data_IF_872250428033
#
_entry.id   IF_872250428033
#
_cell.length_a   1.000
_cell.length_b   1.000
_cell.length_c   1.000
_cell.angle_alpha   90.00
_cell.angle_beta   90.00
_cell.angle_gamma   90.00
#
_symmetry.space_group_name_H-M   'P 1'
#
loop_
_entity.id
_entity.type
_entity.pdbx_description
1 polymer ?
#
# COMPACT_ATOMS: atom_id res chain seq x y z
N UNK A 1 1.38 -6.18 37.53
CA UNK A 1 0.10 -5.89 36.32
C UNK A 1 -1.03 -6.26 36.36
N UNK A 2 -2.44 -5.75 36.15
CA UNK A 2 -3.19 -6.77 36.06
C UNK A 2 -3.91 -7.06 34.84
N UNK A 3 -4.06 -8.04 34.43
CA UNK A 3 -4.98 -8.14 32.99
C UNK A 3 -5.97 -7.03 32.13
N UNK A 4 -6.11 -6.79 32.83
CA UNK A 4 -7.37 -5.67 32.91
C UNK A 4 -6.85 -4.53 32.54
N UNK A 5 -5.58 -4.07 32.90
CA UNK A 5 -4.55 -2.62 32.81
C UNK A 5 -3.86 -3.10 31.51
N UNK A 6 -3.45 -4.25 31.26
CA UNK A 6 -2.91 -4.95 30.12
C UNK A 6 -3.88 -4.64 28.69
N UNK A 7 -5.21 -4.94 28.81
CA UNK A 7 -5.78 -5.10 27.40
C UNK A 7 -6.67 -3.46 27.54
N UNK A 8 -6.45 -2.87 28.78
CA UNK A 8 -6.52 -1.15 28.42
C UNK A 8 -5.48 -0.75 27.72
N UNK A 9 -4.22 -0.79 28.18
CA UNK A 9 -3.17 -0.48 27.49
C UNK A 9 -3.00 -0.44 25.81
N UNK A 10 -3.33 -1.95 25.28
CA UNK A 10 -3.92 -2.20 24.17
C UNK A 10 -4.96 -1.53 23.62
N UNK A 11 -5.88 -1.21 24.30
CA UNK A 11 -6.89 -0.31 23.51
C UNK A 11 -6.51 0.94 23.06
N UNK A 12 -5.07 1.57 23.97
CA UNK A 12 -5.03 2.79 23.29
C UNK A 12 -3.73 2.97 22.64
N UNK A 13 -3.74 1.86 22.01
CA UNK A 13 -2.34 1.38 20.92
C UNK A 13 -1.09 0.78 21.42
N UNK A 14 -0.80 1.12 22.30
CA UNK A 14 0.43 0.50 23.40
C UNK A 14 0.66 -0.89 23.02
N UNK A 15 1.00 -1.47 21.79
CA UNK A 15 1.63 -2.90 21.55
C UNK A 15 2.72 -3.75 22.25
N UNK A 16 3.42 -2.31 23.39
CA UNK A 16 4.79 -2.65 23.87
C UNK A 16 4.49 -3.69 25.18
N UNK A 17 2.72 -3.43 25.67
CA UNK A 17 2.75 -4.17 26.76
C UNK A 17 2.89 -5.76 26.92
N UNK A 18 3.09 -6.08 27.93
CA UNK A 18 3.08 -7.98 28.54
C UNK A 18 2.75 -8.16 29.67
N UNK A 19 1.87 -9.21 30.17
CA UNK A 19 1.17 -9.99 30.96
C UNK A 19 2.33 -10.26 31.46
N UNK A 20 3.14 -10.33 32.83
CA UNK A 20 3.60 -10.77 33.77
C UNK A 20 3.10 -12.04 34.70
N UNK A 21 1.82 -11.91 34.98
CA UNK A 21 1.07 -12.59 36.48
C UNK A 21 1.79 -14.02 36.07
N UNK A 22 1.07 -14.62 37.05
CA UNK A 22 1.21 -15.24 37.13
C UNK A 22 0.10 -16.47 38.29
N UNK A 23 -0.93 -17.45 37.74
CA UNK A 23 -2.27 -17.70 38.46
C UNK A 23 -1.76 -18.95 39.04
N UNK A 24 -0.72 -20.01 37.97
CA UNK A 24 -0.61 -21.76 38.27
C UNK A 24 -1.73 -22.23 37.98
N UNK A 25 -2.58 -21.89 37.36
CA UNK A 25 -3.84 -22.54 36.74
C UNK A 25 -4.41 -22.12 35.13
N UNK A 26 -5.30 -22.68 34.68
CA UNK A 26 -5.65 -22.31 33.18
C UNK A 26 -5.67 -20.85 32.82
N UNK A 27 -5.74 -20.12 33.51
CA UNK A 27 -5.48 -18.58 33.35
C UNK A 27 -4.20 -18.00 32.68
N UNK A 28 -3.07 -18.66 33.38
CA UNK A 28 -2.01 -18.75 32.44
C UNK A 28 -1.60 -18.69 31.07
N UNK A 29 -2.68 -19.55 30.43
CA UNK A 29 -2.69 -20.10 29.09
C UNK A 29 -3.50 -18.89 28.33
N UNK A 30 -4.24 -17.92 29.35
CA UNK A 30 -4.73 -16.52 28.50
C UNK A 30 -3.44 -15.24 28.91
N UNK A 31 -2.63 -15.27 29.87
CA UNK A 31 -1.06 -14.98 29.73
C UNK A 31 -0.51 -15.23 28.55
N UNK A 32 -0.35 -16.36 28.42
CA UNK A 32 0.67 -16.72 27.10
C UNK A 32 0.22 -16.51 25.93
N UNK A 33 -0.91 -16.46 25.30
CA UNK A 33 -1.71 -16.08 24.44
C UNK A 33 -1.97 -14.74 23.90
N UNK A 34 -2.15 -13.54 24.86
CA UNK A 34 -2.16 -12.65 24.81
C UNK A 34 -0.86 -12.15 24.46
N UNK A 35 0.71 -12.18 25.87
CA UNK A 35 1.55 -12.13 24.91
C UNK A 35 2.32 -12.50 23.41
N UNK A 36 1.52 -13.65 23.04
CA UNK A 36 1.60 -13.82 22.09
C UNK A 36 1.36 -13.50 21.03
N UNK A 37 0.08 -12.47 20.90
CA UNK A 37 -0.42 -11.99 19.92
C UNK A 37 -0.59 -10.62 19.45
N UNK A 38 -0.30 -10.13 20.44
CA UNK A 38 0.08 -8.46 20.90
C UNK A 38 1.42 -8.21 19.60
N UNK A 39 2.13 -8.59 19.80
CA UNK A 39 3.18 -8.58 18.66
C UNK A 39 2.87 -8.76 17.35
N UNK A 40 1.70 -9.71 17.19
CA UNK A 40 1.92 -10.19 15.94
C UNK A 40 0.54 -9.06 15.25
N UNK A 41 -0.21 -8.50 16.33
CA UNK A 41 -0.93 -7.35 15.96
C UNK A 41 -0.26 -5.85 15.91
N UNK A 42 0.51 -5.48 16.48
CA UNK A 42 1.34 -4.86 16.09
C UNK A 42 2.27 -4.70 14.54
N UNK A 43 2.83 -5.79 14.43
CA UNK A 43 3.74 -6.17 12.81
C UNK A 43 2.11 -6.45 11.96
N UNK A 44 1.30 -6.73 12.12
CA UNK A 44 0.35 -6.50 11.20
C UNK A 44 -0.29 -4.81 10.83
N UNK A 45 -0.59 -3.74 12.19
CA UNK A 45 -0.38 -2.64 11.49
C UNK A 45 0.10 -2.49 11.11
N UNK A 46 1.32 -2.30 11.24
CA UNK A 46 2.56 -1.90 10.36
C UNK A 46 2.66 -1.62 9.66
N UNK A 47 2.27 -3.75 9.15
CA UNK A 47 2.17 -3.63 7.69
C UNK A 47 1.57 -2.79 6.49
N UNK A 48 0.35 -3.29 7.36
CA UNK A 48 -0.91 -2.69 6.75
C UNK A 48 -0.62 -1.00 6.53
N UNK A 49 -0.25 -0.23 7.54
CA UNK A 49 -0.03 1.14 7.39
C UNK A 49 1.26 1.49 5.69
N UNK A 50 2.07 0.44 6.06
CA UNK A 50 2.84 0.43 4.90
C UNK A 50 2.56 0.47 3.81
N UNK A 51 2.10 -0.42 3.42
CA UNK A 51 1.08 -0.85 2.45
C UNK A 51 0.01 0.58 1.96
N UNK A 52 -0.66 1.23 2.79
CA UNK A 52 -1.48 1.82 2.40
C UNK A 52 -0.42 3.62 2.13
N UNK A 53 0.73 3.17 2.82
CA UNK A 53 1.55 4.72 2.03
C UNK A 53 2.29 4.04 0.80
N UNK A 54 2.47 3.23 0.48
CA UNK A 54 3.07 2.39 -0.93
C UNK A 54 1.68 3.15 -2.07
N UNK A 55 0.48 2.71 -1.19
CA UNK A 55 -0.84 2.80 -2.59
C UNK A 55 -0.50 4.33 -2.80
N UNK A 56 -0.56 4.94 -1.78
CA UNK A 56 -0.51 6.76 -2.37
C UNK A 56 0.56 7.00 -2.80
N UNK A 57 1.91 6.66 -2.87
CA UNK A 57 2.97 6.86 -3.85
C UNK A 57 2.49 6.34 -4.89
N UNK A 58 2.27 4.49 -4.94
CA UNK A 58 2.00 4.30 -6.68
C UNK A 58 0.57 5.16 -7.27
N UNK A 59 -0.15 5.55 -6.65
CA UNK A 59 -1.34 6.57 -7.47
C UNK A 59 -1.03 7.93 -7.76
N UNK A 60 0.29 8.60 -6.92
CA UNK A 60 0.67 9.68 -7.22
C UNK A 60 1.84 9.60 -8.01
N UNK A 61 2.67 8.25 -8.57
CA UNK A 61 2.98 8.18 -10.09
C UNK A 61 2.24 8.20 -10.84
N UNK A 62 0.95 7.64 -11.29
CA UNK A 62 -0.07 7.94 -12.57
C UNK A 62 0.07 9.12 -12.27
N UNK A 63 -0.60 9.74 -13.97
CA UNK A 63 -0.84 11.07 -14.54
C UNK A 63 -1.79 11.43 -13.23
N UNK A 64 -1.95 13.07 -13.14
CA UNK A 64 -2.13 13.86 -12.07
C UNK A 64 -3.60 14.52 -13.25
N UNK A 65 -3.43 14.53 -14.51
CA UNK A 65 -4.02 15.36 -15.33
C UNK A 65 -3.99 14.67 -16.54
N UNK A 66 -5.33 14.84 -17.57
CA UNK A 66 -5.21 14.54 -18.32
C UNK A 66 -4.43 15.55 -19.49
N UNK A 67 -3.88 15.20 -20.68
CA UNK A 67 -3.17 15.47 -21.51
C UNK A 67 -3.96 16.44 -22.71
N UNK A 68 -3.94 17.56 -22.73
CA UNK A 68 -4.76 18.55 -23.84
C UNK A 68 -4.12 17.82 -25.51
N UNK A 69 -4.65 17.64 -26.61
CA UNK A 69 -4.18 17.35 -27.58
C UNK A 69 -5.04 18.08 -28.71
N UNK A 70 -4.91 18.78 -29.62
CA UNK A 70 -6.13 19.61 -30.49
C UNK A 70 -6.86 18.33 -31.16
N UNK A 71 -8.31 18.39 -31.38
CA UNK A 71 -9.03 17.55 -31.47
C UNK A 71 -8.88 16.40 -31.27
N UNK A 72 -8.88 15.96 -29.89
CA UNK A 72 -8.83 15.03 -28.85
C UNK A 72 -9.50 15.02 -27.43
N UNK A 73 -10.56 14.30 -27.28
CA UNK A 73 -10.99 13.98 -26.01
C UNK A 73 -10.64 13.14 -25.22
N UNK A 74 -9.55 13.23 -24.44
CA UNK A 74 -8.70 12.60 -23.30
C UNK A 74 -8.96 12.49 -22.23
N UNK A 75 -8.91 10.91 -21.54
CA UNK A 75 -9.12 11.17 -19.81
C UNK A 75 -8.40 9.46 -19.48
N UNK A 76 -7.76 9.43 -18.33
CA UNK A 76 -7.20 8.65 -18.10
C UNK A 76 -7.57 8.16 -16.74
N UNK A 77 -7.92 7.12 -15.82
CA UNK A 77 -8.26 6.61 -14.82
C UNK A 77 -7.44 5.48 -14.85
N UNK A 78 -7.08 4.74 -12.93
CA UNK A 78 -6.86 3.41 -12.53
C UNK A 78 -7.36 3.66 -11.23
N UNK A 79 -8.17 2.59 -10.66
CA UNK A 79 -8.92 2.37 -9.82
C UNK A 79 -8.16 0.90 -9.49
N UNK A 80 -7.84 0.89 -8.38
CA UNK A 80 -7.35 -0.35 -7.49
C UNK A 80 -8.34 -1.09 -6.70
N UNK A 81 -8.47 -2.53 -7.01
CA UNK A 81 -9.32 -3.00 -5.78
C UNK A 81 -8.98 -3.51 -4.86
N UNK A 82 -7.63 -3.59 -4.40
CA UNK A 82 -6.28 -3.90 -3.02
C UNK A 82 -5.95 -2.59 -2.81
N UNK A 83 -5.02 -2.93 -1.71
CA UNK A 83 -3.70 -1.22 -1.66
C UNK A 83 -2.71 -1.81 -2.59
N UNK A 84 -2.94 -1.77 -3.60
CA UNK A 84 -1.84 -2.05 -4.21
C UNK A 84 -2.41 -2.92 -5.73
N UNK A 85 -2.03 -1.91 -6.82
CA UNK A 85 -1.98 -2.41 -7.88
C UNK A 85 -1.05 -2.89 -8.95
N UNK A 86 -1.16 -3.77 -10.08
CA UNK A 86 -0.49 -3.69 -11.35
C UNK A 86 -0.91 -3.06 -12.24
N UNK A 87 -1.61 -2.17 -12.68
CA UNK A 87 -2.38 -1.31 -13.49
C UNK A 87 -1.26 -0.04 -13.45
N UNK A 88 -0.26 -0.13 -14.94
CA UNK A 88 -0.48 1.32 -15.25
C UNK A 88 -0.84 1.84 -16.13
N UNK A 89 -0.68 3.06 -16.42
CA UNK A 89 -1.04 3.85 -17.73
C UNK A 89 -0.18 5.26 -17.46
N UNK A 90 -0.11 5.71 -18.82
CA UNK A 90 0.88 6.70 -18.72
C UNK A 90 0.69 7.87 -20.39
N UNK A 91 1.22 9.43 -20.12
CA UNK A 91 0.67 9.93 -21.25
C UNK A 91 2.44 10.80 -21.48
N UNK A 92 2.71 10.34 -22.33
CA UNK A 92 3.79 10.73 -23.09
C UNK A 92 3.67 11.48 -24.58
N UNK A 93 4.07 13.29 -24.11
CA UNK A 93 3.69 14.30 -25.54
C UNK A 93 5.20 13.77 -26.69
N UNK A 94 5.02 13.76 -27.38
CA UNK A 94 6.07 13.89 -28.74
C UNK A 94 5.70 14.79 -29.48
N UNK A 95 7.00 15.34 -29.76
CA UNK A 95 7.15 16.27 -30.80
C UNK A 95 8.00 15.59 -32.13
N UNK A 96 7.21 15.40 -33.52
CA UNK A 96 7.69 14.84 -33.97
C UNK A 96 7.55 15.88 -35.40
N UNK A 97 8.93 16.24 -35.77
CA UNK A 97 8.58 17.38 -37.25
C UNK A 97 7.70 18.57 -36.94
N UNK A 98 7.85 19.04 -35.88
CA UNK A 98 7.21 19.89 -35.51
C UNK A 98 5.09 19.84 -35.06
N UNK A 99 4.75 18.40 -35.49
CA UNK A 99 3.11 18.51 -34.90
C UNK A 99 3.68 17.68 -33.38
N UNK A 100 2.83 18.17 -32.87
CA UNK A 100 2.10 17.54 -31.32
C UNK A 100 1.68 16.54 -31.64
N UNK A 101 2.28 15.10 -30.83
CA UNK A 101 1.76 13.86 -31.41
C UNK A 101 1.93 13.54 -29.22
N UNK A 102 1.11 12.36 -29.16
CA UNK A 102 0.70 12.05 -28.01
C UNK A 102 0.93 10.34 -27.73
N UNK A 103 1.86 10.09 -27.17
CA UNK A 103 2.07 7.99 -26.56
C UNK A 103 1.21 8.10 -25.42
N UNK A 104 0.35 6.70 -25.88
CA UNK A 104 -0.41 6.20 -24.54
C UNK A 104 0.30 5.35 -23.99
N UNK A 105 0.80 4.85 -22.55
CA UNK A 105 1.23 3.46 -22.16
C UNK A 105 0.10 3.19 -21.34
N UNK A 106 -0.13 1.81 -21.57
CA UNK A 106 -0.93 1.05 -20.25
C UNK A 106 0.04 -0.68 -20.49
N UNK A 107 -0.12 -0.74 -19.30
CA UNK A 107 0.61 -2.03 -18.83
C UNK A 107 -0.27 -2.35 -17.73
N UNK A 108 -0.75 -3.85 -17.78
CA UNK A 108 -0.82 -4.62 -16.60
C UNK A 108 -0.21 -6.02 -16.30
N UNK A 109 0.54 -5.92 -15.02
CA UNK A 109 1.26 -6.38 -14.36
C UNK A 109 0.57 -7.99 -13.28
N UNK A 110 0.52 -8.64 -14.73
CA UNK A 110 0.43 -10.07 -13.85
C UNK A 110 0.23 -10.12 -12.28
N UNK A 111 -0.76 -10.62 -11.51
CA UNK A 111 -0.63 -10.89 -10.04
C UNK A 111 -1.44 -9.56 -9.35
N UNK A 112 -1.22 -9.44 -7.99
CA UNK A 112 -1.65 -8.25 -7.34
C UNK A 112 -1.18 -8.21 -6.24
N UNK A 113 -1.16 -7.34 -5.48
CA UNK A 113 -0.46 -6.76 -4.14
C UNK A 113 1.00 -5.95 -4.71
N UNK A 114 2.07 -5.95 -3.91
CA UNK A 114 2.96 -5.43 -3.64
C UNK A 114 4.33 -5.56 -4.55
N UNK A 115 4.49 -6.82 -4.91
CA UNK A 115 4.85 -7.00 -5.65
C UNK A 115 4.80 -6.76 -7.33
N UNK A 116 3.78 -6.66 -8.13
CA UNK A 116 3.24 -6.56 -8.92
C UNK A 116 3.31 -4.79 -8.72
N UNK A 117 2.99 -4.17 -8.00
CA UNK A 117 3.33 -2.78 -7.99
C UNK A 117 4.92 -2.15 -7.97
N UNK A 118 5.43 -2.80 -7.24
CA UNK A 118 7.11 -2.62 -7.45
C UNK A 118 7.67 -2.82 -8.98
N UNK A 119 6.80 -3.74 -9.74
CA UNK A 119 7.41 -3.92 -11.03
C UNK A 119 6.97 -2.98 -12.09
N UNK A 120 5.55 -2.75 -11.64
CA UNK A 120 4.99 -1.67 -12.56
C UNK A 120 6.06 -0.17 -12.06
N UNK A 121 6.05 0.34 -11.21
CA UNK A 121 7.00 1.33 -10.96
C UNK A 121 8.31 1.37 -11.51
N UNK A 122 8.63 0.42 -11.35
CA UNK A 122 10.19 -0.27 -12.39
C UNK A 122 10.27 0.25 -13.45
N UNK A 123 9.22 -0.67 -14.44
CA UNK A 123 8.63 -0.15 -15.61
C UNK A 123 8.51 0.97 -15.96
N UNK A 124 7.72 1.96 -15.15
CA UNK A 124 7.64 2.90 -15.14
C UNK A 124 8.74 4.11 -15.42
N UNK A 125 9.84 3.85 -14.68
CA UNK A 125 11.16 4.35 -14.48
C UNK A 125 12.02 4.17 -15.60
N UNK A 126 11.81 3.00 -15.89
CA UNK A 126 12.72 2.51 -17.22
C UNK A 126 12.00 2.96 -18.45
N UNK A 127 10.87 3.59 -18.78
CA UNK A 127 9.89 4.01 -20.23
C UNK A 127 10.31 5.40 -19.80
N UNK A 128 10.36 6.15 -18.65
CA UNK A 128 10.65 7.31 -18.61
C UNK A 128 12.01 7.97 -18.76
N UNK A 129 12.97 7.11 -18.89
CA UNK A 129 14.84 7.21 -18.66
C UNK A 129 14.98 7.64 -20.78
#
# INVERSE_FOLDING_TARGET
MSIVNGFKRLGQGDFTTKLTIRFNDERDLIVKTFNQIVPKIDEHMRMSNALGLAHEVQQSLLPQSDPSLPGFDIAGASIYCDETGGDYYDFIETNRGGQAGLAVVVGDVSGHGVSSALLMATARALIML
#
